data_IF_314808304932
#
_entry.id   IF_314808304932
#
_cell.length_a   1.000
_cell.length_b   1.000
_cell.length_c   1.000
_cell.angle_alpha   90.00
_cell.angle_beta   90.00
_cell.angle_gamma   90.00
#
_symmetry.space_group_name_H-M   'P 1'
#
loop_
_entity.id
_entity.type
_entity.pdbx_description
1 polymer ?
#
# COMPACT_ATOMS: atom_id res chain seq x y z
N UNK A 1 -2.98 -27.86 -11.77
CA UNK A 1 -4.22 -27.13 -12.06
C UNK A 1 -2.79 -25.58 -12.19
N UNK A 2 -3.78 -25.52 -13.68
CA UNK A 2 -2.54 -23.98 -13.89
C UNK A 2 -3.28 -22.75 -13.86
N UNK A 3 -2.74 -21.30 -13.38
CA UNK A 3 -3.44 -20.40 -13.39
C UNK A 3 -2.65 -18.97 -14.34
N UNK A 4 -3.69 -17.81 -14.46
CA UNK A 4 -2.96 -17.01 -15.36
C UNK A 4 -2.87 -16.37 -14.53
N UNK A 5 -2.24 -15.01 -14.13
CA UNK A 5 -2.11 -14.18 -13.40
C UNK A 5 -2.37 -12.52 -14.24
N UNK A 6 -2.87 -11.85 -14.37
CA UNK A 6 -3.33 -10.83 -15.35
C UNK A 6 -2.52 -9.42 -14.29
N UNK A 7 -1.79 -8.74 -14.94
CA UNK A 7 -1.09 -7.92 -13.94
C UNK A 7 -0.01 -8.57 -13.43
N UNK A 8 1.14 -7.42 -13.99
CA UNK A 8 2.59 -8.25 -13.15
C UNK A 8 2.88 -6.81 -11.79
N UNK A 9 2.13 -5.67 -11.35
CA UNK A 9 2.25 -4.98 -10.45
C UNK A 9 2.48 -5.43 -9.02
N UNK A 10 2.31 -5.12 -8.33
CA UNK A 10 2.81 -5.27 -6.35
C UNK A 10 1.76 -6.21 -6.43
N UNK A 11 0.53 -5.96 -6.14
CA UNK A 11 -0.35 -7.63 -6.26
C UNK A 11 -0.22 -8.88 -6.65
N UNK A 12 -0.12 -8.31 -8.29
CA UNK A 12 -0.54 -9.69 -8.81
C UNK A 12 1.08 -10.41 -9.19
N UNK A 13 2.16 -10.05 -8.78
CA UNK A 13 3.44 -10.38 -9.21
C UNK A 13 3.83 -11.54 -8.18
N UNK A 14 3.37 -11.09 -6.64
CA UNK A 14 3.67 -11.48 -5.42
C UNK A 14 2.02 -12.78 -5.07
N UNK A 15 1.25 -12.31 -5.35
CA UNK A 15 0.31 -13.26 -5.37
C UNK A 15 0.70 -14.83 -6.58
N UNK A 16 0.99 -14.56 -7.81
CA UNK A 16 1.49 -15.62 -8.60
C UNK A 16 2.64 -16.17 -8.28
N UNK A 17 3.64 -15.28 -7.38
CA UNK A 17 4.51 -15.95 -7.04
C UNK A 17 4.83 -17.01 -5.87
N UNK A 18 4.05 -16.53 -4.97
CA UNK A 18 3.15 -17.04 -4.28
C UNK A 18 2.60 -18.42 -3.95
N UNK A 19 1.67 -18.20 -5.46
CA UNK A 19 1.02 -19.32 -5.77
C UNK A 19 2.09 -20.74 -6.90
N UNK A 20 2.54 -19.94 -7.00
CA UNK A 20 3.80 -21.10 -7.91
C UNK A 20 4.51 -22.00 -6.95
N UNK A 21 5.06 -21.14 -5.43
CA UNK A 21 5.86 -21.60 -4.33
C UNK A 21 4.99 -22.34 -3.39
N UNK A 22 3.62 -22.82 -3.64
CA UNK A 22 3.11 -23.77 -3.28
C UNK A 22 2.99 -25.25 -4.14
N UNK A 23 3.30 -25.10 -5.26
CA UNK A 23 3.58 -26.12 -6.60
C UNK A 23 2.21 -25.66 -7.82
N UNK A 24 1.85 -24.53 -8.02
CA UNK A 24 0.85 -24.08 -8.69
C UNK A 24 1.56 -23.99 -9.88
N UNK A 25 1.24 -24.20 -11.28
CA UNK A 25 2.02 -24.03 -12.33
C UNK A 25 0.99 -22.46 -12.64
N UNK A 26 1.86 -21.49 -12.89
CA UNK A 26 1.30 -20.03 -12.51
C UNK A 26 2.01 -19.25 -13.98
N UNK A 27 1.20 -18.99 -14.91
CA UNK A 27 1.65 -18.00 -15.85
C UNK A 27 1.20 -16.27 -16.09
N UNK A 28 2.32 -15.86 -15.28
CA UNK A 28 1.91 -13.64 -14.93
C UNK A 28 1.97 -13.20 -16.03
N UNK A 29 1.21 -12.23 -16.27
CA UNK A 29 0.93 -11.69 -17.88
C UNK A 29 0.72 -10.51 -17.43
N UNK A 30 1.51 -9.66 -18.30
CA UNK A 30 1.56 -7.77 -18.24
C UNK A 30 1.59 -7.33 -19.64
N UNK A 31 0.67 -6.27 -20.31
CA UNK A 31 1.00 -6.01 -21.71
C UNK A 31 2.14 -4.99 -21.37
N UNK A 32 2.93 -4.87 -20.64
CA UNK A 32 4.22 -3.82 -20.93
C UNK A 32 5.74 -5.12 -21.36
N UNK A 33 5.98 -4.76 -22.42
CA UNK A 33 7.13 -5.74 -22.90
C UNK A 33 8.37 -5.76 -22.31
N UNK A 34 8.79 -4.50 -21.81
CA UNK A 34 9.43 -4.01 -21.35
C UNK A 34 9.55 -4.61 -19.91
N UNK A 35 8.92 -5.36 -19.33
CA UNK A 35 8.40 -5.47 -17.69
C UNK A 35 8.70 -6.59 -17.90
N UNK A 36 8.24 -7.55 -19.20
CA UNK A 36 7.90 -8.92 -19.08
C UNK A 36 9.34 -9.64 -19.14
N UNK A 37 10.27 -8.80 -20.24
CA UNK A 37 11.77 -8.77 -20.69
C UNK A 37 12.42 -8.65 -19.24
N UNK A 38 12.36 -7.91 -18.71
CA UNK A 38 13.12 -7.67 -17.50
C UNK A 38 12.61 -8.95 -16.20
N UNK A 39 11.49 -9.28 -16.12
CA UNK A 39 11.09 -10.09 -15.40
C UNK A 39 11.78 -11.78 -15.54
N UNK A 40 11.78 -12.17 -16.94
CA UNK A 40 12.34 -12.99 -17.27
C UNK A 40 14.16 -13.48 -17.01
N UNK A 41 14.37 -11.87 -17.29
CA UNK A 41 15.93 -12.19 -17.06
C UNK A 41 16.13 -11.77 -15.20
N UNK A 42 15.34 -12.42 -14.64
CA UNK A 42 15.20 -11.95 -13.55
C UNK A 42 14.87 -11.07 -12.65
N UNK A 43 15.10 -10.06 -13.10
CA UNK A 43 14.78 -8.41 -13.10
C UNK A 43 13.58 -7.92 -12.42
N UNK A 44 13.31 -7.75 -11.04
CA UNK A 44 12.26 -7.50 -10.15
C UNK A 44 12.00 -6.05 -10.14
N UNK A 45 10.75 -5.99 -10.79
CA UNK A 45 10.05 -4.12 -10.73
C UNK A 45 9.61 -3.81 -9.62
N UNK A 46 9.71 -4.21 -8.41
CA UNK A 46 9.10 -3.70 -7.08
C UNK A 46 9.93 -4.28 -6.26
N UNK A 47 9.97 -3.56 -5.51
CA UNK A 47 10.85 -3.60 -3.95
C UNK A 47 10.10 -4.38 -2.91
N UNK A 48 9.76 -5.70 -2.68
CA UNK A 48 9.46 -6.64 -1.54
C UNK A 48 10.45 -7.41 -1.17
N UNK A 49 10.99 -7.26 0.23
CA UNK A 49 12.07 -8.64 0.45
C UNK A 49 11.71 -10.11 0.33
N UNK A 50 12.48 -10.52 -0.17
CA UNK A 50 12.80 -11.89 -0.50
C UNK A 50 11.67 -12.48 -1.77
N UNK A 51 11.19 -11.54 -2.49
CA UNK A 51 10.44 -12.12 -3.89
C UNK A 51 11.38 -11.72 -4.95
N UNK A 52 12.67 -11.36 -4.80
CA UNK A 52 13.38 -11.74 -6.10
C UNK A 52 13.71 -13.23 -5.67
N UNK A 53 14.63 -13.46 -4.98
CA UNK A 53 14.96 -14.90 -4.50
C UNK A 53 13.80 -16.15 -4.85
N UNK A 54 12.32 -15.71 -4.23
CA UNK A 54 11.05 -16.84 -4.63
C UNK A 54 10.87 -16.89 -6.01
N UNK A 55 10.82 -15.60 -7.27
CA UNK A 55 10.52 -15.76 -8.32
C UNK A 55 11.93 -16.64 -8.68
N UNK A 56 12.90 -16.31 -8.82
CA UNK A 56 14.12 -16.81 -9.76
C UNK A 56 13.81 -18.26 -9.20
N UNK A 57 13.93 -19.13 -8.24
CA UNK A 57 13.63 -20.34 -7.52
C UNK A 57 12.07 -21.13 -8.56
N UNK A 58 11.44 -20.67 -8.72
CA UNK A 58 10.25 -20.89 -8.84
C UNK A 58 10.10 -20.64 -10.94
N UNK A 59 11.24 -19.74 -11.29
CA UNK A 59 11.08 -19.90 -12.66
C UNK A 59 11.92 -20.76 -13.02
N UNK A 60 12.96 -20.86 -12.59
CA UNK A 60 14.02 -22.59 -12.69
C UNK A 60 13.55 -23.47 -12.36
N UNK A 61 12.30 -23.68 -11.21
CA UNK A 61 11.22 -25.12 -10.92
C UNK A 61 10.48 -25.24 -12.04
N UNK A 62 9.99 -24.13 -13.19
CA UNK A 62 9.55 -24.66 -13.85
C UNK A 62 8.14 -24.04 -14.02
N UNK A 63 7.69 -23.50 -12.80
CA UNK A 63 6.35 -22.94 -12.29
C UNK A 63 5.83 -21.85 -12.35
N UNK A 64 6.82 -20.73 -12.72
CA UNK A 64 6.72 -19.45 -12.87
C UNK A 64 6.93 -19.13 -14.24
N UNK A 65 5.54 -18.66 -15.04
CA UNK A 65 6.10 -17.94 -16.64
C UNK A 65 5.85 -16.57 -16.52
N UNK A 66 6.29 -16.00 -17.95
CA UNK A 66 6.14 -14.65 -17.87
C UNK A 66 5.53 -14.35 -19.32
N UNK A 67 4.37 -13.41 -19.85
CA UNK A 67 4.22 -13.07 -21.27
C UNK A 67 3.36 -12.26 -21.48
N UNK A 68 3.31 -11.82 -22.48
CA UNK A 68 2.71 -10.55 -22.78
C UNK A 68 1.34 -10.84 -23.27
N UNK A 69 1.28 -12.10 -23.75
CA UNK A 69 -0.25 -12.82 -23.81
C UNK A 69 -1.20 -13.59 -23.13
N UNK A 70 -1.92 -12.65 -22.84
CA UNK A 70 -3.35 -13.90 -22.41
C UNK A 70 -3.87 -14.94 -22.88
N UNK A 71 -4.55 -14.67 -24.33
CA UNK A 71 -4.40 -15.58 -25.04
C UNK A 71 -3.62 -16.67 -25.52
N UNK A 72 -2.40 -16.50 -25.29
CA UNK A 72 -1.41 -18.04 -25.70
C UNK A 72 -1.74 -18.57 -24.46
N UNK A 73 -1.97 -18.62 -23.12
CA UNK A 73 -2.31 -18.82 -22.34
C UNK A 73 -3.33 -19.77 -21.34
N UNK A 74 -5.00 -19.26 -22.29
CA UNK A 74 -6.19 -19.01 -21.96
C UNK A 74 -6.82 -20.88 -22.28
N UNK A 75 -6.16 -21.45 -23.33
CA UNK A 75 -6.48 -22.92 -23.41
C UNK A 75 -6.02 -24.05 -22.22
N UNK A 76 -5.29 -23.59 -21.23
CA UNK A 76 -4.47 -24.37 -20.52
C UNK A 76 -4.63 -24.16 -18.98
N UNK A 77 -5.42 -22.79 -18.57
CA UNK A 77 -5.75 -22.46 -17.27
C UNK A 77 -7.32 -22.88 -17.03
N UNK A 78 -7.31 -23.15 -15.46
CA UNK A 78 -8.83 -23.35 -15.00
C UNK A 78 -8.84 -22.15 -14.14
N UNK A 79 -8.28 -21.05 -13.69
CA UNK A 79 -8.36 -19.72 -13.18
C UNK A 79 -7.51 -18.83 -13.74
N UNK A 80 -8.12 -17.70 -13.90
CA UNK A 80 -7.50 -16.33 -14.54
C UNK A 80 -8.09 -15.47 -13.28
N UNK A 81 -6.90 -15.06 -12.81
CA UNK A 81 -7.09 -13.59 -11.71
C UNK A 81 -6.37 -12.63 -12.77
N UNK A 82 -8.41 -11.30 -12.23
CA UNK A 82 -6.96 -10.10 -12.41
C UNK A 82 -6.70 -9.01 -11.56
N UNK A 83 -5.55 -8.88 -11.34
CA UNK A 83 -4.54 -8.22 -10.82
C UNK A 83 -4.16 -6.97 -11.24
N UNK A 84 -5.00 -6.59 -12.31
CA UNK A 84 -4.53 -5.08 -12.96
C UNK A 84 -4.89 -3.99 -11.66
N UNK A 85 -4.12 -2.90 -12.11
CA UNK A 85 -4.68 -1.64 -11.73
C UNK A 85 -5.89 -0.60 -11.83
N UNK A 86 -6.21 -0.01 -10.74
CA UNK A 86 -7.64 0.53 -10.58
C UNK A 86 -7.36 1.93 -10.47
N UNK A 87 -6.53 2.63 -10.83
CA UNK A 87 -6.28 4.03 -10.43
C UNK A 87 -7.17 5.03 -10.20
N UNK A 88 -6.99 5.72 -9.33
CA UNK A 88 -8.10 7.03 -9.53
C UNK A 88 -8.56 7.60 -11.11
N UNK A 89 -9.90 7.60 -10.92
CA UNK A 89 -10.42 8.57 -12.16
C UNK A 89 -10.11 9.69 -11.88
N UNK A 90 -10.51 10.93 -12.80
CA UNK A 90 -10.88 12.02 -12.66
C UNK A 90 -11.84 12.69 -11.10
N UNK A 91 -12.86 12.20 -11.34
CA UNK A 91 -13.60 12.37 -10.12
C UNK A 91 -13.69 11.43 -8.79
N UNK A 92 -12.74 10.49 -8.83
CA UNK A 92 -11.98 10.19 -7.88
C UNK A 92 -12.69 8.66 -7.76
N UNK A 93 -13.67 7.94 -8.82
CA UNK A 93 -13.94 6.50 -8.72
C UNK A 93 -13.27 5.91 -9.30
N UNK A 94 -12.55 4.77 -8.90
CA UNK A 94 -11.71 3.46 -9.37
C UNK A 94 -12.26 3.19 -10.95
N UNK A 95 -11.02 3.73 -11.70
CA UNK A 95 -10.93 3.37 -13.43
C UNK A 95 -11.34 1.67 -13.57
N UNK A 96 -12.04 1.56 -14.21
CA UNK A 96 -12.37 0.13 -13.82
C UNK A 96 -12.19 -1.15 -15.54
N UNK A 97 -11.32 0.23 -16.16
CA UNK A 97 -11.10 0.34 -18.15
C UNK A 97 -10.02 -1.14 -18.37
N UNK A 98 -9.08 -1.68 -17.51
CA UNK A 98 -8.36 -2.61 -17.62
C UNK A 98 -8.86 -3.79 -17.04
N UNK A 99 -9.74 -3.53 -16.04
CA UNK A 99 -10.57 -4.87 -15.67
C UNK A 99 -11.41 -4.93 -16.50
N UNK A 100 -11.90 -4.55 -17.01
CA UNK A 100 -13.02 -4.35 -18.18
C UNK A 100 -12.12 -5.43 -19.54
N UNK A 101 -11.09 -4.51 -19.72
CA UNK A 101 -10.40 -4.90 -21.15
C UNK A 101 -9.51 -6.28 -20.72
N UNK A 102 -9.63 -7.07 -19.62
CA UNK A 102 -9.42 -8.41 -19.47
C UNK A 102 -10.45 -9.22 -19.44
N UNK A 103 -11.77 -8.82 -18.90
CA UNK A 103 -12.63 -9.20 -19.42
C UNK A 103 -13.18 -9.55 -20.58
N UNK A 104 -12.84 -8.59 -21.36
CA UNK A 104 -13.11 -8.50 -22.99
C UNK A 104 -12.64 -10.00 -23.65
N UNK A 105 -11.28 -9.81 -22.83
CA UNK A 105 -9.69 -10.74 -23.63
C UNK A 105 -10.10 -12.28 -23.42
N UNK A 106 -10.59 -12.21 -22.09
CA UNK A 106 -11.13 -13.67 -21.79
C UNK A 106 -11.68 -14.50 -22.65
N UNK A 107 -13.31 -13.58 -22.66
CA UNK A 107 -14.45 -13.44 -23.44
C UNK A 107 -14.81 -13.86 -24.94
N UNK A 108 -13.56 -12.95 -25.22
CA UNK A 108 -13.06 -13.09 -26.90
C UNK A 108 -12.53 -14.68 -27.04
N UNK A 109 -11.50 -15.22 -26.62
CA UNK A 109 -10.39 -16.20 -26.86
C UNK A 109 -10.79 -17.52 -25.81
N UNK A 110 -11.66 -17.31 -24.78
CA UNK A 110 -11.73 -18.96 -24.20
C UNK A 110 -12.47 -19.60 -24.84
N UNK A 111 -11.80 -21.26 -24.71
CA UNK A 111 -12.62 -22.28 -25.41
C UNK A 111 -12.87 -23.57 -24.29
N UNK A 112 -12.88 -23.22 -23.12
CA UNK A 112 -13.28 -24.45 -21.91
C UNK A 112 -13.58 -23.05 -20.82
N UNK A 113 -14.20 -23.75 -19.73
CA UNK A 113 -14.89 -23.38 -18.88
C UNK A 113 -13.75 -22.89 -18.22
N UNK A 114 -13.69 -21.35 -17.37
CA UNK A 114 -12.84 -20.91 -16.73
C UNK A 114 -13.21 -20.21 -15.52
N UNK A 115 -12.39 -20.26 -14.32
CA UNK A 115 -12.89 -18.85 -13.19
C UNK A 115 -12.33 -17.96 -13.84
N UNK A 116 -12.84 -17.03 -13.42
CA UNK A 116 -12.28 -15.42 -14.04
C UNK A 116 -12.94 -14.94 -12.41
N UNK A 117 -11.81 -14.29 -11.86
CA UNK A 117 -11.16 -13.78 -10.51
C UNK A 117 -10.68 -12.21 -10.22
N UNK A 118 -11.45 -11.36 -9.57
CA UNK A 118 -11.19 -10.05 -8.93
C UNK A 118 -10.12 -10.45 -7.96
N UNK A 119 -8.80 -9.73 -8.00
CA UNK A 119 -8.12 -9.42 -7.22
C UNK A 119 -7.80 -8.43 -6.77
N UNK A 120 -7.82 -7.17 -7.89
CA UNK A 120 -8.15 -5.84 -7.71
C UNK A 120 -8.70 -5.18 -6.74
N UNK A 121 -8.35 -4.28 -5.81
CA UNK A 121 -9.64 -3.68 -4.88
C UNK A 121 -10.43 -2.83 -6.44
N UNK A 122 -11.64 -3.06 -5.97
CA UNK A 122 -12.99 -2.80 -7.17
C UNK A 122 -13.93 -2.32 -6.43
N UNK A 123 -15.07 -0.93 -6.77
CA UNK A 123 -16.27 -1.17 -6.52
C UNK A 123 -17.46 -2.22 -6.71
N UNK A 124 -18.57 -2.21 -5.31
CA UNK A 124 -18.74 -3.15 -5.20
C UNK A 124 -20.00 -2.82 -7.00
N UNK A 125 -20.21 -4.27 -7.38
CA UNK A 125 -21.21 -4.87 -8.68
C UNK A 125 -19.75 -4.77 -9.76
N UNK A 126 -18.55 -4.83 -9.88
CA UNK A 126 -17.77 -4.73 -10.56
C UNK A 126 -17.89 -6.05 -11.26
N UNK A 127 -18.04 -6.93 -10.43
CA UNK A 127 -17.69 -8.62 -11.06
C UNK A 127 -19.45 -8.91 -11.84
N UNK A 128 -20.31 -8.13 -11.98
CA UNK A 128 -21.48 -7.96 -12.56
C UNK A 128 -20.79 -7.53 -14.11
N UNK A 129 -20.21 -6.53 -14.18
CA UNK A 129 -19.58 -5.75 -15.06
C UNK A 129 -18.50 -6.44 -16.23
N UNK A 130 -17.89 -7.46 -15.49
CA UNK A 130 -16.81 -8.32 -15.84
C UNK A 130 -17.42 -9.21 -16.05
N UNK A 131 -18.80 -10.33 -15.69
CA UNK A 131 -19.23 -11.27 -15.93
C UNK A 131 -20.44 -10.73 -17.53
N UNK A 132 -20.74 -9.65 -17.35
CA UNK A 132 -21.46 -8.86 -19.00
C UNK A 132 -20.60 -8.64 -19.90
N UNK A 133 -19.11 -8.70 -19.87
CA UNK A 133 -18.52 -8.14 -20.68
C UNK A 133 -17.49 -9.05 -21.39
N UNK A 134 -17.79 -10.76 -20.42
CA UNK A 134 -17.39 -12.26 -20.84
C UNK A 134 -18.58 -12.29 -22.03
N UNK A 135 -20.14 -12.44 -21.62
CA UNK A 135 -20.43 -12.80 -21.89
C UNK A 135 -20.98 -12.10 -23.27
N UNK A 136 -21.06 -10.72 -23.86
CA UNK A 136 -20.74 -10.02 -24.80
C UNK A 136 -19.76 -10.22 -25.85
N UNK A 137 -19.10 -10.90 -25.31
CA UNK A 137 -17.38 -11.33 -26.01
C UNK A 137 -17.89 -12.74 -26.75
N UNK A 138 -18.97 -13.85 -25.70
CA UNK A 138 -18.73 -14.78 -26.20
C UNK A 138 -19.99 -14.99 -27.45
N UNK A 139 -21.01 -14.18 -26.81
CA UNK A 139 -22.04 -13.77 -28.30
C UNK A 139 -21.44 -13.20 -29.34
N UNK A 140 -20.84 -12.05 -29.27
CA UNK A 140 -20.13 -11.95 -30.54
C UNK A 140 -19.66 -13.47 -31.77
N UNK A 141 -19.03 -14.11 -31.04
CA UNK A 141 -18.38 -15.49 -31.40
C UNK A 141 -19.49 -16.27 -31.96
N UNK A 142 -20.76 -16.38 -31.32
CA UNK A 142 -21.64 -17.10 -31.66
C UNK A 142 -21.45 -18.37 -30.36
N UNK A 143 -20.93 -18.04 -29.56
CA UNK A 143 -20.21 -19.57 -27.90
C UNK A 143 -20.94 -19.39 -27.30
N UNK A 144 -21.37 -20.89 -26.39
CA UNK A 144 -21.94 -20.83 -25.29
C UNK A 144 -21.20 -21.47 -24.16
N UNK A 145 -19.79 -20.82 -23.69
CA UNK A 145 -19.32 -21.53 -23.16
C UNK A 145 -19.33 -21.37 -21.84
N UNK A 146 -19.67 -21.76 -20.67
CA UNK A 146 -19.85 -21.86 -19.22
C UNK A 146 -18.50 -21.41 -18.28
N UNK A 147 -18.75 -20.23 -17.94
CA UNK A 147 -17.93 -19.40 -16.87
C UNK A 147 -18.48 -18.73 -15.47
N UNK A 148 -17.51 -18.78 -14.51
CA UNK A 148 -17.82 -18.18 -13.39
C UNK A 148 -17.17 -16.83 -12.82
N UNK A 149 -17.73 -16.23 -12.15
CA UNK A 149 -16.60 -15.07 -11.71
C UNK A 149 -16.50 -14.83 -10.22
N UNK A 150 -15.91 -14.46 -9.30
CA UNK A 150 -15.50 -14.17 -8.16
C UNK A 150 -14.85 -13.46 -7.75
N UNK A 151 -15.19 -13.06 -6.70
CA UNK A 151 -14.20 -11.97 -5.92
C UNK A 151 -12.86 -12.29 -4.76
N UNK A 152 -12.03 -11.78 -5.10
CA UNK A 152 -11.03 -12.43 -3.83
C UNK A 152 -9.65 -11.27 -3.55
N UNK A 153 -10.46 -10.72 -3.17
CA UNK A 153 -9.77 -9.20 -2.54
C UNK A 153 -8.71 -9.73 -1.58
N UNK A 154 -7.50 -8.96 -1.85
CA UNK A 154 -6.18 -8.67 -1.13
C UNK A 154 -5.92 -8.27 0.18
N UNK A 155 -5.38 -8.53 1.06
CA UNK A 155 -5.06 -7.73 2.60
C UNK A 155 -3.44 -7.65 2.38
N UNK A 156 -3.16 -7.82 1.29
CA UNK A 156 -1.14 -7.76 1.38
C UNK A 156 -0.77 -6.52 2.08
N UNK A 157 0.47 -6.23 2.51
CA UNK A 157 0.97 -5.10 3.01
C UNK A 157 2.37 -5.24 1.65
N UNK A 158 2.50 -3.99 1.74
CA UNK A 158 3.86 -3.24 0.95
C UNK A 158 4.96 -3.61 2.05
N UNK A 159 5.86 -4.83 1.62
CA UNK A 159 7.53 -4.86 2.47
C UNK A 159 7.27 -6.01 3.66
N UNK A 160 5.97 -6.32 3.60
CA UNK A 160 5.58 -7.77 3.78
C UNK A 160 4.80 -8.71 3.28
N UNK A 161 4.41 -8.38 2.22
CA UNK A 161 3.50 -9.15 1.61
C UNK A 161 3.63 -10.95 1.19
N UNK A 162 4.98 -11.08 1.11
CA UNK A 162 4.99 -12.62 0.70
C UNK A 162 4.33 -13.38 2.26
N UNK A 163 5.00 -12.73 3.42
CA UNK A 163 4.46 -13.37 4.94
C UNK A 163 2.62 -13.16 5.48
N UNK A 164 2.40 -12.20 4.87
CA UNK A 164 0.55 -12.04 4.53
C UNK A 164 0.09 -12.89 3.91
N UNK A 165 0.57 -13.30 2.68
CA UNK A 165 0.41 -14.63 1.52
C UNK A 165 0.32 -15.35 1.97
N UNK A 166 1.77 -15.89 2.47
CA UNK A 166 1.81 -17.44 3.03
C UNK A 166 1.24 -17.78 4.10
N UNK A 167 0.79 -16.83 5.01
CA UNK A 167 0.70 -16.80 6.61
C UNK A 167 -0.28 -15.94 6.92
N UNK A 168 -1.48 -16.11 5.80
CA UNK A 168 -2.79 -14.52 5.64
C UNK A 168 -3.32 -14.90 7.44
N UNK A 169 -4.00 -14.07 7.87
CA UNK A 169 -5.30 -13.83 9.06
C UNK A 169 -6.08 -14.41 8.70
N UNK A 170 -6.69 -14.03 6.69
CA UNK A 170 -7.80 -14.91 6.76
C UNK A 170 -7.77 -14.68 4.98
N UNK A 171 -8.89 -15.49 4.42
CA UNK A 171 -8.50 -15.94 2.83
C UNK A 171 -10.18 -15.20 2.37
N UNK A 172 -10.68 -14.26 2.05
CA UNK A 172 -12.07 -13.44 1.45
C UNK A 172 -12.03 -14.14 0.50
N UNK A 173 -13.26 -14.83 -0.27
CA UNK A 173 -13.68 -15.34 -1.52
C UNK A 173 -15.38 -14.83 -1.54
N UNK A 174 -15.63 -14.38 -2.64
CA UNK A 174 -16.85 -13.68 -3.18
C UNK A 174 -17.74 -15.26 -4.63
N UNK A 175 -18.28 -15.27 -4.16
CA UNK A 175 -18.60 -16.92 -5.48
C UNK A 175 -20.04 -16.69 -5.22
N UNK A 176 -20.33 -17.31 -6.32
CA UNK A 176 -22.07 -17.25 -6.37
C UNK A 176 -22.83 -18.87 -7.09
N UNK A 177 -21.32 -20.10 -7.67
CA UNK A 177 -21.37 -21.14 -7.67
C UNK A 177 -20.47 -22.26 -6.86
N UNK A 178 -20.76 -23.57 -6.06
CA UNK A 178 -20.29 -24.49 -6.05
C UNK A 178 -19.50 -25.01 -6.71
N UNK A 179 -18.97 -24.67 -7.87
CA UNK A 179 -18.09 -24.47 -8.87
C UNK A 179 -16.80 -24.46 -9.09
N UNK A 180 -17.25 -22.74 -8.73
CA UNK A 180 -15.88 -21.82 -8.23
C UNK A 180 -15.26 -22.31 -7.39
N UNK A 181 -16.33 -21.86 -5.87
CA UNK A 181 -16.34 -22.37 -4.56
C UNK A 181 -15.21 -23.69 -4.24
N UNK A 182 -15.44 -24.70 -5.29
CA UNK A 182 -14.77 -26.02 -5.25
C UNK A 182 -13.35 -25.61 -5.68
N UNK A 183 -13.29 -25.01 -7.08
CA UNK A 183 -12.42 -24.45 -7.45
C UNK A 183 -11.43 -23.47 -6.35
N UNK A 184 -11.62 -22.26 -6.38
CA UNK A 184 -11.17 -21.83 -4.98
C UNK A 184 -10.97 -22.81 -3.79
N UNK A 185 -11.18 -23.49 -2.73
CA UNK A 185 -11.01 -24.40 -2.22
C UNK A 185 -9.97 -25.19 -2.26
N UNK A 186 -9.88 -25.44 -3.28
CA UNK A 186 -8.66 -26.27 -3.89
C UNK A 186 -7.57 -25.58 -4.20
N UNK A 187 -7.31 -24.43 -4.76
CA UNK A 187 -6.32 -23.33 -5.13
C UNK A 187 -5.55 -23.02 -3.46
N UNK A 188 -6.85 -22.80 -2.68
CA UNK A 188 -6.36 -22.18 -1.40
C UNK A 188 -6.06 -23.37 -0.13
N UNK A 189 -6.06 -24.58 -0.57
CA UNK A 189 -5.63 -25.96 0.29
C UNK A 189 -4.28 -25.96 0.73
N UNK A 190 -3.30 -25.37 0.59
CA UNK A 190 -1.96 -25.96 0.92
C UNK A 190 -1.77 -25.07 2.03
N UNK A 191 -2.31 -23.78 1.76
CA UNK A 191 -2.68 -22.50 3.21
C UNK A 191 -3.90 -22.88 4.48
N UNK A 192 -4.83 -24.05 3.87
CA UNK A 192 -5.44 -24.30 5.47
C UNK A 192 -4.81 -25.22 5.83
N UNK A 193 -3.75 -25.74 5.66
CA UNK A 193 -2.86 -26.71 6.99
C UNK A 193 -2.37 -26.27 8.27
N UNK A 194 -2.50 -24.85 7.92
CA UNK A 194 -1.76 -24.32 9.12
C UNK A 194 -3.26 -23.18 10.09
N UNK A 195 -4.05 -23.39 10.03
CA UNK A 195 -5.36 -22.96 10.72
C UNK A 195 -5.78 -21.75 9.81
N UNK A 196 -5.47 -21.63 8.84
CA UNK A 196 -6.38 -20.45 8.35
C UNK A 196 -8.07 -20.37 7.62
N UNK A 197 -8.86 -19.62 7.62
CA UNK A 197 -9.92 -19.67 7.27
C UNK A 197 -10.15 -19.02 5.88
N UNK A 198 -10.61 -19.67 4.73
CA UNK A 198 -10.87 -19.25 3.74
C UNK A 198 -12.28 -18.97 3.95
N UNK A 199 -12.98 -18.16 4.05
CA UNK A 199 -14.47 -17.38 4.06
C UNK A 199 -15.38 -17.01 3.12
N UNK A 200 -15.94 -17.59 2.87
CA UNK A 200 -16.78 -17.64 1.78
C UNK A 200 -17.82 -16.73 2.06
N UNK A 201 -18.60 -15.57 0.81
CA UNK A 201 -19.14 -14.75 0.90
C UNK A 201 -20.35 -15.07 -0.41
N UNK A 202 -20.99 -13.64 -0.32
CA UNK A 202 -21.14 -13.32 -1.98
C UNK A 202 -20.40 -12.46 -2.15
N UNK A 203 -20.53 -12.02 -3.60
CA UNK A 203 -19.42 -11.19 -4.23
C UNK A 203 -19.56 -10.09 -4.20
N UNK A 204 -20.60 -9.16 -3.69
CA UNK A 204 -20.89 -7.84 -3.16
C UNK A 204 -20.28 -7.86 -1.66
N UNK A 205 -20.39 -8.55 -0.96
CA UNK A 205 -20.17 -8.51 0.42
C UNK A 205 -18.49 -8.72 0.25
N UNK A 206 -18.18 -9.44 -0.21
CA UNK A 206 -16.42 -9.64 -1.00
C UNK A 206 -16.05 -8.61 -1.34
N UNK A 207 -16.02 -7.84 -2.28
CA UNK A 207 -16.01 -6.74 -2.50
C UNK A 207 -15.85 -5.46 -1.72
N UNK A 208 -17.19 -5.45 -0.84
CA UNK A 208 -17.34 -3.95 0.09
C UNK A 208 -16.18 -4.57 1.45
N UNK A 209 -16.52 -5.99 1.66
CA UNK A 209 -15.14 -6.41 2.70
C UNK A 209 -13.83 -5.99 2.57
N UNK A 210 -13.33 -5.64 1.52
CA UNK A 210 -12.04 -5.25 1.55
C UNK A 210 -11.74 -3.36 1.53
N UNK A 211 -12.99 -2.34 1.25
CA UNK A 211 -12.88 -1.10 1.41
C UNK A 211 -13.36 -1.01 2.69
N UNK A 212 -14.25 -1.64 3.36
CA UNK A 212 -14.81 -1.66 4.91
C UNK A 212 -13.30 -2.05 5.40
N UNK A 213 -12.33 -2.96 5.82
CA UNK A 213 -10.89 -3.22 5.95
C UNK A 213 -10.14 -2.21 6.26
N UNK A 214 -9.93 -1.46 4.91
CA UNK A 214 -9.33 -0.69 4.95
C UNK A 214 -9.54 0.80 5.37
N UNK A 215 -11.19 1.38 5.33
CA UNK A 215 -12.01 2.26 5.89
C UNK A 215 -11.98 2.08 7.29
N UNK A 216 -11.87 0.90 8.35
CA UNK A 216 -11.66 0.90 9.43
C UNK A 216 -10.36 1.33 10.20
N UNK A 217 -8.84 0.55 8.97
CA UNK A 217 -7.45 0.81 9.15
C UNK A 217 -7.26 2.51 9.60
N UNK A 218 -7.61 2.99 8.42
CA UNK A 218 -7.95 4.41 8.03
C UNK A 218 -8.11 5.36 9.05
N UNK A 219 -9.69 5.00 9.77
CA UNK A 219 -10.33 5.46 10.75
C UNK A 219 -9.43 4.96 12.04
N UNK A 220 -9.05 4.35 12.21
CA UNK A 220 -8.31 4.05 13.85
C UNK A 220 -6.64 4.98 13.45
N UNK A 221 -6.45 5.07 12.57
CA UNK A 221 -4.78 6.06 12.08
C UNK A 221 -5.53 7.86 12.79
N UNK A 222 -6.28 8.40 11.82
CA UNK A 222 -6.87 9.25 11.79
C UNK A 222 -7.43 9.89 13.26
N UNK A 223 -8.22 8.90 13.69
CA UNK A 223 -8.83 9.05 15.34
C UNK A 223 -7.15 9.18 16.21
N UNK A 224 -6.50 8.36 16.18
CA UNK A 224 -5.16 8.34 17.00
C UNK A 224 -4.61 9.71 16.82
N UNK A 225 -4.61 10.40 15.22
CA UNK A 225 -3.77 11.67 15.27
C UNK A 225 -4.47 12.80 15.86
N UNK A 226 -6.07 13.02 15.67
CA UNK A 226 -6.77 13.52 16.22
C UNK A 226 -6.61 14.04 17.57
N UNK A 227 -6.77 12.56 18.47
CA UNK A 227 -6.65 12.64 19.70
C UNK A 227 -5.14 13.39 20.14
N UNK A 228 -4.12 12.54 19.31
CA UNK A 228 -2.67 13.29 19.73
C UNK A 228 -2.80 14.95 19.69
N UNK A 229 -3.27 15.42 18.82
CA UNK A 229 -3.28 16.79 18.23
C UNK A 229 -4.00 17.99 19.68
N UNK A 230 -5.45 17.06 20.13
CA UNK A 230 -6.36 17.51 21.14
C UNK A 230 -5.46 17.07 22.60
N UNK A 231 -4.21 16.35 22.58
CA UNK A 231 -3.37 15.83 23.76
C UNK A 231 -2.39 17.06 23.94
N UNK A 232 -1.90 17.12 22.70
CA UNK A 232 -0.61 18.83 22.93
C UNK A 232 -1.77 19.92 23.11
N UNK A 233 -2.98 19.85 23.23
CA UNK A 233 -3.27 21.02 23.97
C UNK A 233 -3.35 21.10 24.94
N UNK A 234 -3.97 20.17 25.86
CA UNK A 234 -4.63 19.53 27.00
C UNK A 234 -4.05 19.37 27.80
N UNK A 235 -2.12 19.17 27.39
CA UNK A 235 -1.17 18.80 28.18
C UNK A 235 -1.31 17.18 28.73
N UNK A 236 -1.64 16.55 27.75
CA UNK A 236 -1.52 15.00 28.13
C UNK A 236 -0.79 13.98 27.15
N UNK A 237 -0.45 13.41 27.11
CA UNK A 237 0.84 12.15 26.52
C UNK A 237 -0.43 10.91 25.66
N UNK A 238 -0.11 11.57 24.53
CA UNK A 238 -0.85 10.57 23.51
C UNK A 238 -0.63 9.12 24.02
N UNK A 239 0.99 8.75 24.32
CA UNK A 239 1.19 7.09 24.18
C UNK A 239 0.72 6.44 25.54
N UNK A 240 0.96 7.37 26.32
CA UNK A 240 -0.21 6.94 27.27
C UNK A 240 -1.41 6.67 27.29
N UNK A 241 -2.10 7.43 26.73
CA UNK A 241 -3.76 7.48 26.25
C UNK A 241 -3.70 6.21 25.38
N UNK A 242 -2.93 5.88 24.23
CA UNK A 242 -2.80 4.68 23.53
C UNK A 242 -2.82 3.61 24.39
N UNK A 243 -2.00 3.27 25.31
CA UNK A 243 -1.43 2.23 26.04
C UNK A 243 -2.83 2.37 26.97
N UNK A 244 -3.64 2.83 27.41
CA UNK A 244 -4.76 2.79 28.46
C UNK A 244 -5.51 2.46 27.46
N UNK A 245 -6.28 3.18 26.65
CA UNK A 245 -7.11 2.63 25.27
C UNK A 245 -6.74 0.97 24.58
N UNK A 246 -5.17 1.22 24.24
CA UNK A 246 -5.12 -0.13 22.96
C UNK A 246 -5.16 -1.72 24.40
N UNK A 247 -5.24 -1.53 26.02
CA UNK A 247 -5.67 -2.38 26.58
C UNK A 247 -6.43 -2.92 26.82
N UNK A 248 -7.94 -2.59 26.51
CA UNK A 248 -9.21 -2.93 26.26
C UNK A 248 -8.90 -4.05 24.83
N UNK A 249 -9.68 -5.20 25.23
CA UNK A 249 -9.77 -5.91 24.34
C UNK A 249 -10.38 -6.16 23.17
N UNK A 250 -11.58 -4.88 23.28
CA UNK A 250 -12.55 -4.68 22.52
C UNK A 250 -11.93 -3.84 21.33
N UNK A 251 -11.20 -3.09 21.96
CA UNK A 251 -10.24 -1.69 20.92
C UNK A 251 -8.83 -2.39 20.26
N UNK A 252 -7.89 -3.17 21.17
CA UNK A 252 -6.49 -3.58 20.56
C UNK A 252 -5.83 -2.77 20.49
N UNK A 253 -4.48 -3.12 20.45
CA UNK A 253 -3.51 -2.02 20.33
C UNK A 253 -2.61 -1.76 18.61
N UNK A 254 -3.38 -2.84 18.01
CA UNK A 254 -3.00 -2.50 16.30
C UNK A 254 -3.54 -1.17 15.82
N UNK A 255 -2.57 -0.28 14.84
CA UNK A 255 -3.01 1.03 13.95
C UNK A 255 -3.13 2.61 15.26
N UNK A 256 -3.20 1.84 16.21
CA UNK A 256 -3.75 3.25 17.41
C UNK A 256 -2.33 4.37 17.50
N UNK A 257 -0.91 3.88 16.62
CA UNK A 257 -0.19 4.65 16.58
C UNK A 257 -0.33 6.00 15.66
N UNK A 258 -0.03 7.55 16.35
CA UNK A 258 -0.23 8.92 15.86
C UNK A 258 1.09 8.78 15.28
N UNK A 259 1.22 9.72 14.14
CA UNK A 259 2.12 10.23 13.22
C UNK A 259 1.74 11.37 12.18
N UNK A 260 2.73 11.65 11.19
CA UNK A 260 1.98 12.60 10.41
C UNK A 260 1.79 12.43 9.26
N UNK A 261 0.17 11.25 9.51
CA UNK A 261 -0.37 10.87 8.72
C UNK A 261 0.11 9.96 7.60
N UNK A 262 -1.43 9.38 7.12
CA UNK A 262 -1.06 8.01 6.49
C UNK A 262 -0.76 8.06 4.43
N UNK A 263 0.01 7.54 4.09
CA UNK A 263 -0.08 7.37 2.27
C UNK A 263 0.11 6.33 1.56
N UNK A 264 0.42 6.10 0.86
CA UNK A 264 0.57 4.88 -0.15
C UNK A 264 -0.15 4.65 -1.10
N UNK A 265 -0.29 3.29 -2.02
CA UNK A 265 -1.46 3.50 -2.80
C UNK A 265 -2.73 3.22 -2.14
N UNK A 266 -2.81 2.46 -1.22
CA UNK A 266 -3.97 1.86 -0.77
C UNK A 266 -4.98 2.49 -0.41
N UNK A 267 -4.86 2.95 1.32
CA UNK A 267 -5.52 3.96 1.87
C UNK A 267 -6.42 5.63 1.42
N UNK A 268 -5.23 6.24 0.80
CA UNK A 268 -5.88 7.56 0.12
C UNK A 268 -7.08 6.86 -1.09
N UNK A 269 -6.24 5.98 -2.22
CA UNK A 269 -7.53 5.62 -3.16
C UNK A 269 -8.73 5.29 -2.40
N UNK A 270 -8.76 3.91 -1.62
CA UNK A 270 -9.72 3.45 -1.41
C UNK A 270 -10.75 3.80 -0.84
N UNK A 271 -10.26 4.92 0.41
CA UNK A 271 -11.24 5.77 1.01
C UNK A 271 -11.89 6.80 0.26
N UNK A 272 -11.35 7.37 -0.92
CA UNK A 272 -11.94 7.82 -2.15
C UNK A 272 -13.14 7.57 -2.95
N UNK A 273 -12.37 6.58 -3.25
CA UNK A 273 -13.26 5.63 -4.31
C UNK A 273 -14.46 4.98 -3.35
N UNK A 274 -14.46 4.64 -1.57
CA UNK A 274 -15.76 3.99 -1.31
C UNK A 274 -16.62 5.48 -0.90
N UNK A 275 -16.50 6.63 -0.60
CA UNK A 275 -16.60 7.96 -0.74
C UNK A 275 -17.78 8.53 -1.87
N UNK A 276 -16.88 7.95 -3.16
CA UNK A 276 -17.84 7.79 -4.31
C UNK A 276 -18.81 7.02 -4.47
N UNK A 277 -18.37 5.44 -4.45
CA UNK A 277 -19.25 4.79 -4.54
C UNK A 277 -20.39 5.28 -3.29
N UNK A 278 -20.45 5.71 -2.35
CA UNK A 278 -21.47 5.80 -1.36
C UNK A 278 -22.48 7.04 -2.13
N UNK A 279 -21.65 7.63 -2.92
CA UNK A 279 -22.59 9.78 -3.25
C UNK A 279 -22.98 9.01 -4.79
N UNK A 280 -22.30 8.28 -5.12
CA UNK A 280 -23.24 7.28 -6.50
C UNK A 280 -24.58 6.63 -6.15
N UNK A 281 -24.41 6.27 -4.96
CA UNK A 281 -25.78 5.62 -4.32
C UNK A 281 -26.43 6.05 -3.79
N UNK A 282 -26.24 7.35 -3.25
CA UNK A 282 -27.74 8.72 -2.39
C UNK A 282 -27.02 8.52 -1.09
N UNK A 283 -25.41 7.47 -0.74
CA UNK A 283 -25.87 7.81 0.88
C UNK A 283 -24.18 8.47 0.80
N UNK A 284 -23.79 9.87 1.96
CA UNK A 284 -22.98 10.46 2.74
C UNK A 284 -22.29 9.28 3.82
N UNK A 285 -21.44 9.04 3.47
CA UNK A 285 -20.26 8.48 4.29
C UNK A 285 -19.62 9.59 4.89
N UNK A 286 -20.31 10.26 6.16
CA UNK A 286 -19.69 11.25 7.10
C UNK A 286 -18.25 11.01 7.58
N UNK A 287 -18.39 9.78 8.43
CA UNK A 287 -17.23 9.56 9.37
C UNK A 287 -16.05 9.09 8.35
N UNK A 288 -15.71 8.31 7.15
CA UNK A 288 -15.35 8.81 6.21
C UNK A 288 -15.17 9.87 5.59
N UNK A 289 -15.22 10.61 5.30
CA UNK A 289 -15.31 12.04 5.12
C UNK A 289 -14.33 12.96 5.97
N UNK A 290 -14.89 12.76 7.49
CA UNK A 290 -13.85 13.39 8.23
C UNK A 290 -12.62 12.71 8.50
N UNK A 291 -12.62 11.09 8.70
CA UNK A 291 -10.86 10.58 8.86
C UNK A 291 -10.26 10.69 7.51
N UNK A 292 -10.47 11.52 6.54
CA UNK A 292 -9.71 11.85 5.22
C UNK A 292 -9.31 13.23 5.44
N UNK A 293 -10.26 14.14 5.72
CA UNK A 293 -9.77 15.86 6.37
C UNK A 293 -9.01 15.54 7.26
N UNK A 294 -8.78 14.91 8.22
CA UNK A 294 -8.29 14.64 9.64
C UNK A 294 -6.45 13.88 8.94
N UNK A 295 -6.61 13.24 7.90
CA UNK A 295 -5.19 12.81 7.44
C UNK A 295 -4.72 13.80 6.45
N UNK A 296 -5.59 14.31 5.50
CA UNK A 296 -4.91 15.34 4.88
C UNK A 296 -4.38 16.72 5.76
N UNK A 297 -4.99 17.11 6.79
CA UNK A 297 -4.02 17.71 7.45
C UNK A 297 -3.35 17.83 8.44
N UNK A 298 -2.95 16.42 8.48
CA UNK A 298 -1.94 15.53 9.18
C UNK A 298 -1.00 15.48 9.06
N UNK A 299 -0.60 15.46 7.00
CA UNK A 299 0.03 15.49 6.59
C UNK A 299 0.97 17.17 6.38
N UNK A 300 0.50 18.13 7.12
CA UNK A 300 1.22 19.20 7.03
C UNK A 300 2.03 19.30 8.93
N UNK A 301 1.23 18.50 10.05
CA UNK A 301 1.74 18.80 11.27
C UNK A 301 2.93 18.85 11.68
N UNK A 302 4.13 18.80 10.52
CA UNK A 302 5.72 18.46 11.18
C UNK A 302 6.19 20.01 10.51
N UNK A 303 5.45 20.20 9.65
CA UNK A 303 5.89 21.75 8.64
C UNK A 303 5.20 23.02 10.00
N UNK A 304 4.04 22.62 10.60
CA UNK A 304 3.44 24.12 11.85
C UNK A 304 4.71 23.43 13.25
N UNK A 305 4.96 22.36 13.37
CA UNK A 305 5.96 22.39 14.39
C UNK A 305 6.83 23.17 13.84
N UNK A 306 7.79 23.23 12.58
CA UNK A 306 8.77 23.70 12.49
C UNK A 306 9.25 25.16 12.52
N UNK A 307 7.54 25.75 11.64
CA UNK A 307 7.13 26.68 11.48
C UNK A 307 7.29 27.63 13.55
N UNK A 308 6.78 27.21 13.88
CA UNK A 308 6.71 27.58 15.48
C UNK A 308 7.97 27.33 16.10
N UNK A 309 9.07 26.41 15.37
CA UNK A 309 10.44 26.28 16.38
C UNK A 309 10.84 27.32 16.10
N UNK A 310 11.16 27.84 14.96
CA UNK A 310 12.14 29.11 14.10
C UNK A 310 11.03 30.31 14.47
N UNK A 311 10.16 30.45 14.70
CA UNK A 311 9.03 31.43 14.90
C UNK A 311 8.63 32.35 12.96
N UNK A 312 8.60 31.50 12.52
CA UNK A 312 8.46 31.45 11.32
C UNK A 312 9.37 32.23 10.07
N UNK A 313 10.85 31.75 11.10
CA UNK A 313 11.67 32.16 10.06
C UNK A 313 12.53 31.17 9.65
N UNK A 314 11.78 30.95 8.17
CA UNK A 314 12.51 29.35 7.45
C UNK A 314 13.02 29.21 6.56
N UNK A 315 13.53 31.13 5.40
CA UNK A 315 14.17 30.89 4.97
C UNK A 315 15.62 30.94 4.95
N UNK A 316 16.38 30.32 3.51
CA UNK A 316 18.00 30.21 3.91
C UNK A 316 18.24 28.85 5.08
N UNK A 317 17.01 28.29 5.98
CA UNK A 317 17.51 27.46 6.69
C UNK A 317 17.80 25.75 5.93
N UNK A 318 18.67 25.22 6.58
CA UNK A 318 18.94 23.40 6.36
C UNK A 318 18.24 22.85 6.69
N UNK A 319 16.89 21.48 6.22
CA UNK A 319 16.31 20.57 7.23
C UNK A 319 16.79 19.15 6.43
N UNK A 320 17.30 18.40 7.30
CA UNK A 320 17.62 16.87 7.35
C UNK A 320 15.68 16.21 7.63
N UNK A 321 15.80 15.71 6.10
CA UNK A 321 14.20 14.64 6.07
C UNK A 321 15.11 13.31 6.44
N UNK A 322 14.55 12.51 7.50
CA UNK A 322 14.72 11.23 7.13
C UNK A 322 13.57 10.84 7.05
N UNK A 323 13.78 9.64 5.96
CA UNK A 323 12.26 8.94 5.45
C UNK A 323 11.71 9.48 4.46
N UNK A 324 11.57 9.08 3.15
CA UNK A 324 10.52 9.58 2.03
C UNK A 324 9.49 8.56 1.32
N UNK A 325 9.38 7.46 1.72
CA UNK A 325 8.62 6.30 1.37
C UNK A 325 7.24 6.67 2.73
N UNK A 326 6.03 6.00 2.32
CA UNK A 326 5.24 6.47 3.56
C UNK A 326 5.09 5.49 4.04
N UNK A 327 6.13 4.36 4.15
CA UNK A 327 5.83 3.58 5.53
C UNK A 327 7.85 2.65 5.25
N UNK A 328 8.22 2.36 6.99
CA UNK A 328 9.11 1.29 6.07
C UNK A 328 9.16 0.42 5.19
N UNK A 329 9.93 -0.79 4.85
CA UNK A 329 10.13 -1.74 3.98
C UNK A 329 9.33 -1.89 2.07
N UNK A 330 9.11 -0.15 2.40
CA UNK A 330 8.75 -0.55 0.54
C UNK A 330 9.52 1.00 -0.33
N UNK A 331 9.45 1.31 -1.47
CA UNK A 331 10.13 2.84 -1.78
C UNK A 331 8.71 3.30 -2.09
N UNK A 332 7.87 2.77 -1.90
CA UNK A 332 6.07 3.56 -2.22
C UNK A 332 6.26 4.89 -1.84
N UNK A 333 5.96 6.12 -2.72
CA UNK A 333 6.16 7.63 -2.49
C UNK A 333 4.69 7.97 -2.72
N UNK A 334 3.85 6.93 -2.81
CA UNK A 334 2.50 7.75 -3.32
C UNK A 334 2.08 8.17 -2.20
N UNK A 335 1.73 9.45 -2.13
CA UNK A 335 0.48 10.11 -1.01
C UNK A 335 1.30 10.45 0.14
N UNK A 336 2.96 10.17 -0.48
CA UNK A 336 3.13 10.36 1.16
C UNK A 336 3.60 11.52 1.59
N UNK A 337 3.15 11.19 3.10
CA UNK A 337 3.35 13.06 3.94
C UNK A 337 4.87 13.75 3.81
N UNK A 338 5.78 13.04 3.33
CA UNK A 338 7.23 13.53 2.76
C UNK A 338 6.84 14.42 1.38
N UNK A 339 6.26 13.89 1.04
CA UNK A 339 6.02 15.17 -0.81
C UNK A 339 5.59 16.39 -0.13
N UNK A 340 4.52 16.42 0.94
CA UNK A 340 3.62 17.57 1.27
C UNK A 340 4.78 18.14 2.00
N UNK A 341 5.56 17.57 2.81
CA UNK A 341 6.59 18.37 3.68
C UNK A 341 7.24 19.05 2.95
N UNK A 342 8.32 18.02 1.86
CA UNK A 342 9.25 18.50 1.17
C UNK A 342 8.76 19.77 0.52
N UNK A 343 7.57 19.78 -0.25
CA UNK A 343 7.10 21.30 -1.27
C UNK A 343 6.01 22.24 -0.39
N UNK A 344 6.29 22.22 0.78
CA UNK A 344 6.03 23.47 2.04
C UNK A 344 7.16 24.04 2.63
N UNK A 345 8.62 22.93 2.71
CA UNK A 345 9.86 23.79 3.04
C UNK A 345 10.38 24.63 1.96
N UNK A 346 10.03 23.62 0.75
CA UNK A 346 10.63 24.28 -0.23
C UNK A 346 10.10 26.02 -0.65
N UNK A 347 8.59 25.88 -0.61
CA UNK A 347 7.60 27.18 -0.89
C UNK A 347 8.43 28.14 0.35
N UNK A 348 8.86 28.07 1.68
CA UNK A 348 9.36 28.53 2.12
C UNK A 348 10.82 29.01 2.50
N UNK A 349 11.16 28.41 1.24
CA UNK A 349 12.81 28.82 1.05
C UNK A 349 13.93 28.08 1.59
N UNK A 350 13.41 27.15 2.25
CA UNK A 350 14.18 25.65 2.96
C UNK A 350 15.25 25.30 1.93
N UNK A 351 16.47 24.89 1.78
CA UNK A 351 16.85 23.54 2.07
C UNK A 351 16.70 22.30 2.27
N UNK A 352 16.40 21.06 1.56
CA UNK A 352 16.15 20.14 1.63
C UNK A 352 17.09 19.40 1.52
N UNK A 353 17.87 18.64 2.67
CA UNK A 353 18.76 17.35 2.73
C UNK A 353 17.91 15.93 2.83
N UNK A 354 17.40 15.22 1.97
CA UNK A 354 17.19 13.84 2.16
C UNK A 354 17.82 12.60 2.05
N UNK A 355 16.97 11.57 2.90
CA UNK A 355 17.46 10.20 3.01
C UNK A 355 16.26 9.23 3.08
N UNK A 356 16.79 8.25 2.12
CA UNK A 356 15.93 7.03 2.76
C UNK A 356 16.45 5.84 2.00
N UNK A 357 16.23 4.69 2.92
CA UNK A 357 16.94 3.41 2.76
C UNK A 357 16.07 2.67 1.38
N UNK A 358 15.22 3.03 0.66
CA UNK A 358 14.85 2.20 -0.81
C UNK A 358 14.44 3.23 -1.51
N UNK A 359 13.73 4.48 -0.98
CA UNK A 359 13.24 5.74 -2.31
C UNK A 359 13.60 6.41 -2.77
N UNK A 360 14.90 6.50 -2.43
CA UNK A 360 15.91 7.29 -2.89
C UNK A 360 15.61 7.58 -4.93
N UNK A 361 15.54 6.88 -5.25
CA UNK A 361 15.31 6.54 -7.01
C UNK A 361 14.15 6.71 -7.60
N UNK A 362 13.03 6.36 -6.47
CA UNK A 362 11.41 6.86 -6.69
C UNK A 362 11.32 8.22 -6.69
N UNK A 363 12.01 9.02 -5.28
CA UNK A 363 12.16 10.58 -5.21
C UNK A 363 12.69 10.92 -6.78
N UNK A 364 13.73 10.72 -6.80
CA UNK A 364 13.89 11.40 -8.11
C UNK A 364 13.14 11.48 -9.54
N UNK A 365 13.05 10.45 -9.87
CA UNK A 365 11.77 10.55 -10.26
C UNK A 365 10.55 11.26 -10.20
N UNK A 366 10.09 11.37 -9.05
CA UNK A 366 8.86 11.95 -9.19
C UNK A 366 9.09 13.58 -8.81
N UNK A 367 10.41 13.89 -7.94
CA UNK A 367 10.55 15.29 -7.97
C UNK A 367 11.72 16.13 -8.10
N UNK A 368 12.34 14.73 -9.17
CA UNK A 368 14.14 15.52 -9.71
C UNK A 368 14.77 15.98 -8.67
N UNK A 369 15.89 16.59 -9.02
CA UNK A 369 16.81 17.36 -8.66
C UNK A 369 16.81 18.22 -7.09
N UNK A 370 15.08 17.97 -6.79
CA UNK A 370 14.17 19.34 -5.99
C UNK A 370 15.30 19.71 -4.80
N UNK A 371 15.66 18.38 -4.43
CA UNK A 371 16.41 18.11 -3.08
C UNK A 371 17.65 17.36 -2.86
N UNK A 372 18.75 17.80 -1.72
CA UNK A 372 20.07 17.35 -1.76
C UNK A 372 19.66 15.71 -1.37
N UNK A 373 20.08 14.80 -2.21
CA UNK A 373 20.06 13.36 -2.15
C UNK A 373 21.08 12.87 -1.17
N UNK A 374 20.87 12.80 0.44
CA UNK A 374 22.45 12.27 1.37
C UNK A 374 22.53 11.03 0.89
N UNK A 375 23.70 10.33 0.92
CA UNK A 375 24.42 9.05 1.26
C UNK A 375 24.38 8.64 2.43
N UNK A 376 23.47 9.05 2.97
CA UNK A 376 23.12 8.41 4.43
C UNK A 376 22.85 9.30 5.30
N UNK A 377 22.26 8.79 6.87
CA UNK A 377 21.43 9.59 7.44
C UNK A 377 22.50 10.84 8.13
N UNK A 378 23.59 10.71 8.23
CA UNK A 378 24.46 11.37 9.17
C UNK A 378 24.90 12.34 7.86
N UNK A 379 25.17 12.04 6.62
CA UNK A 379 25.04 13.05 5.60
C UNK A 379 23.78 14.10 5.01
N UNK A 380 23.04 13.44 5.61
CA UNK A 380 21.35 14.09 5.53
C UNK A 380 21.67 15.54 6.81
N UNK A 381 22.01 15.11 7.85
CA UNK A 381 21.88 15.64 9.28
C UNK A 381 23.13 16.73 8.80
N UNK A 382 23.92 16.73 8.17
CA UNK A 382 25.39 17.34 7.88
C UNK A 382 24.82 19.06 7.76
N UNK A 383 25.34 20.32 8.73
CA UNK A 383 25.42 21.37 8.34
C UNK A 383 23.42 21.80 8.29
N UNK A 384 22.49 20.66 8.89
CA UNK A 384 21.49 20.97 8.98
C UNK A 384 20.76 21.63 10.78
N UNK A 385 19.84 22.93 10.34
CA UNK A 385 19.34 23.65 11.21
C UNK A 385 17.75 22.72 12.17
N UNK A 386 17.14 21.85 11.89
CA UNK A 386 16.69 21.02 11.79
C UNK A 386 16.30 19.70 11.60
N UNK A 387 16.71 18.31 12.26
CA UNK A 387 16.08 17.23 11.55
C UNK A 387 14.56 16.85 11.71
N UNK A 388 13.98 16.26 10.81
CA UNK A 388 12.43 15.20 10.81
C UNK A 388 12.51 13.97 10.52
N UNK A 389 11.98 13.54 11.22
CA UNK A 389 12.17 11.94 11.19
C UNK A 389 10.23 11.78 10.33
N UNK A 390 10.40 11.02 9.09
CA UNK A 390 9.27 11.18 8.65
C UNK A 390 8.80 9.59 8.47
N UNK A 391 9.55 8.68 8.18
CA UNK A 391 9.53 7.32 8.09
C UNK A 391 10.18 6.48 9.01
N UNK A 392 9.72 5.50 9.91
CA UNK A 392 10.19 4.89 11.12
C UNK A 392 11.54 4.07 10.38
N UNK A 393 12.07 3.61 9.67
CA UNK A 393 13.34 3.16 9.10
C UNK A 393 13.91 2.48 10.23
N UNK A 394 14.26 1.03 10.11
CA UNK A 394 14.82 0.13 11.06
C UNK A 394 15.70 1.03 11.67
N UNK A 395 17.23 1.89 10.71
CA UNK A 395 17.92 2.47 11.12
C UNK A 395 18.11 3.59 11.86
N UNK A 396 17.00 4.28 11.75
CA UNK A 396 16.68 6.00 11.96
C UNK A 396 16.33 5.42 13.84
N UNK A 397 16.08 4.45 14.04
CA UNK A 397 15.58 3.47 15.49
C UNK A 397 16.86 4.37 16.33
N UNK A 398 17.88 3.70 16.21
CA UNK A 398 18.97 3.98 17.50
C UNK A 398 20.41 4.46 16.33
N UNK A 399 20.15 5.92 15.99
CA UNK A 399 21.57 6.57 15.63
C UNK A 399 21.97 6.87 16.83
N UNK A 400 23.79 7.58 15.90
CA UNK A 400 24.57 7.86 17.38
C UNK A 400 24.34 9.56 17.34
N UNK A 401 23.77 10.14 18.42
CA UNK A 401 23.00 11.26 18.85
C UNK A 401 24.37 12.22 18.70
N UNK A 402 25.31 11.83 19.41
CA UNK A 402 26.84 12.33 19.69
C UNK A 402 27.14 13.13 17.95
N UNK A 403 27.14 11.94 17.39
CA UNK A 403 27.80 12.30 16.07
C UNK A 403 26.46 12.92 15.35
N UNK A 404 24.99 13.59 15.12
CA UNK A 404 24.14 13.93 14.95
C UNK A 404 24.31 15.29 15.35
N UNK A 405 24.21 15.38 16.88
CA UNK A 405 24.51 16.89 17.31
C UNK A 405 25.79 17.32 16.90
N UNK A 406 27.29 16.94 16.84
CA UNK A 406 27.90 17.61 16.34
C UNK A 406 28.37 18.24 14.81
N UNK A 407 27.22 17.26 14.02
CA UNK A 407 27.03 17.43 12.68
C UNK A 407 25.99 18.87 12.17
N UNK A 408 24.95 19.01 13.07
CA UNK A 408 23.93 20.06 12.66
C UNK A 408 24.40 21.28 13.16
N UNK A 409 23.80 22.24 12.75
CA UNK A 409 24.17 23.99 12.87
C UNK A 409 23.39 23.63 14.29
N UNK A 410 22.19 23.54 14.35
CA UNK A 410 21.18 23.62 15.77
C UNK A 410 20.58 21.98 15.93
N UNK A 411 20.62 21.85 17.29
CA UNK A 411 19.96 20.22 17.77
C UNK A 411 18.77 20.16 17.73
N UNK A 412 17.78 20.12 16.82
CA UNK A 412 16.31 20.79 16.76
C UNK A 412 15.94 19.60 16.01
N UNK A 413 15.62 18.57 16.64
CA UNK A 413 14.50 17.17 16.06
C UNK A 413 13.07 17.39 16.14
N UNK A 414 12.44 16.64 15.47
CA UNK A 414 11.10 16.82 15.02
C UNK A 414 10.66 15.17 14.51
N UNK A 415 10.24 14.44 15.33
CA UNK A 415 9.97 13.14 15.47
C UNK A 415 8.74 13.06 14.99
N UNK A 416 7.91 12.37 13.78
CA UNK A 416 7.19 12.13 13.18
C UNK A 416 6.20 10.85 13.58
N UNK A 417 6.99 10.14 14.37
CA UNK A 417 6.70 8.68 14.67
C UNK A 417 6.89 8.46 15.76
N UNK A 418 7.08 9.24 16.49
CA UNK A 418 7.08 9.14 18.08
C UNK A 418 8.16 7.70 18.61
N UNK A 419 9.27 7.68 17.83
CA UNK A 419 10.24 6.30 17.69
C UNK A 419 11.38 6.62 19.27
N UNK A 420 11.43 8.12 19.50
CA UNK A 420 12.65 8.76 20.32
C UNK A 420 12.14 8.71 21.42
N UNK A 421 13.06 8.48 22.55
CA UNK A 421 13.02 8.79 24.13
C UNK A 421 13.53 10.34 23.70
N UNK A 422 11.69 11.21 24.45
CA UNK A 422 12.50 12.63 24.41
C UNK A 422 13.20 13.29 25.46
N UNK A 423 12.98 12.89 26.58
CA UNK A 423 13.96 13.02 28.05
C UNK A 423 15.13 12.71 27.54
N UNK A 424 15.55 11.45 27.09
CA UNK A 424 16.98 11.62 26.65
C UNK A 424 18.01 12.19 25.60
N UNK A 425 17.00 12.80 24.50
CA UNK A 425 17.86 13.72 23.88
C UNK A 425 17.40 14.92 24.11
N UNK A 426 16.62 15.31 25.15
CA UNK A 426 16.32 16.73 25.99
C UNK A 426 17.55 17.08 27.21
N UNK A 427 18.05 15.95 27.62
CA UNK A 427 19.11 15.25 28.52
C UNK A 427 20.70 15.60 27.49
N UNK A 428 20.61 15.29 26.29
CA UNK A 428 21.78 15.47 25.82
C UNK A 428 21.77 16.79 24.86
N UNK A 429 21.07 17.55 25.20
CA UNK A 429 20.90 19.10 24.49
C UNK A 429 20.31 19.57 23.47
N UNK A 430 18.96 18.65 22.71
CA UNK A 430 18.05 18.64 21.68
C UNK A 430 17.13 19.56 22.25
N UNK A 431 16.59 19.99 21.25
CA UNK A 431 14.78 20.66 21.00
C UNK A 431 14.28 19.91 20.83
N UNK A 432 13.31 18.82 20.93
CA UNK A 432 12.94 17.61 20.81
C UNK A 432 11.61 18.08 20.68
N UNK A 433 10.92 17.89 19.37
CA UNK A 433 8.95 17.81 19.29
C UNK A 433 8.61 16.52 18.85
N UNK A 434 7.33 16.45 19.30
CA UNK A 434 6.83 14.80 18.65
C UNK A 434 5.34 15.10 18.38
N UNK A 435 4.63 14.27 18.04
CA UNK A 435 3.13 13.97 17.87
C UNK A 435 2.22 13.81 18.99
N UNK A 436 1.83 14.70 19.70
CA UNK A 436 0.84 14.46 20.45
C UNK A 436 1.52 14.48 22.08
N UNK A 437 2.65 15.16 22.10
CA UNK A 437 3.47 15.39 23.64
C UNK A 437 3.73 16.91 23.83
#
# INVERSE_FOLDING_TARGET
>A
MNIAIVGTGYVGLVTGTCFAETGVDVTCVDVNADKIANLQQGIIPIYEPGLEDMVLRNVKAGRLHFTTSLESCLDNVDIVFSAVGTPPDEDGSADLRYVLEVAKTIGANMKKYTLVVTKSTVPVGTARKVKAAIREELEKRGESIDFDVASNPEFLKEGNAIDDFMSPDRVVVGVESERAKKLMTKLYKPFMLVNFRVIFMDIPSAEMTKYAANYMLATRISFMNDIANLCELVGADVNMVRDGIGSDSRIGRKFLYPGCGYGGSCFPKDVKALIKTAEQNGYSMQVLKAVEDVNENQKGILFEKLVKVFNGDLKGKTVALWGLAFKPGTDDMREAPALVLIEKLKQSGCNVRAYDPAAMDESRRRIGESVYYAHDMYDAALDADALILVTEWKEFRLPTWGVIKKAMKQPVVLDGRNIYDGDELQEMGFVYHCIGR
#
